data_IF_989213869034
#
_entry.id   IF_989213869034
#
_cell.length_a   1.000
_cell.length_b   1.000
_cell.length_c   1.000
_cell.angle_alpha   90.00
_cell.angle_beta   90.00
_cell.angle_gamma   90.00
#
_symmetry.space_group_name_H-M   'P 1'
#
loop_
_entity.id
_entity.type
_entity.pdbx_description
1 polymer ?
#
# COMPACT_ATOMS: atom_id res chain seq x y z
N UNK A 1 5.86 -16.62 4.54
CA UNK A 1 7.29 -16.05 5.04
C UNK A 1 6.89 -15.79 6.29
N UNK A 2 8.14 -15.90 6.87
CA UNK A 2 8.27 -15.70 8.56
C UNK A 2 8.21 -14.25 8.50
N UNK A 3 6.72 -13.45 10.04
CA UNK A 3 7.48 -12.32 10.03
C UNK A 3 7.58 -11.54 11.17
N UNK A 4 7.88 -12.67 12.17
CA UNK A 4 8.52 -11.94 13.40
C UNK A 4 9.75 -11.70 13.27
N UNK A 5 9.72 -10.53 13.57
CA UNK A 5 11.17 -9.63 13.05
C UNK A 5 11.33 -8.96 11.78
N UNK A 6 10.35 -9.62 11.22
CA UNK A 6 10.63 -8.99 9.48
C UNK A 6 10.45 -7.60 9.47
N UNK A 7 11.26 -6.54 8.74
CA UNK A 7 10.88 -5.51 8.63
C UNK A 7 10.20 -4.89 7.36
N UNK A 8 8.73 -4.57 7.84
CA UNK A 8 8.01 -4.17 7.07
C UNK A 8 7.82 -2.41 6.97
N UNK A 9 7.44 -2.30 5.38
CA UNK A 9 6.60 -0.90 5.59
C UNK A 9 5.62 -0.95 4.84
N UNK A 10 4.82 0.03 5.01
CA UNK A 10 3.27 -0.01 5.14
C UNK A 10 3.18 1.24 4.34
N UNK A 11 2.86 1.48 2.93
CA UNK A 11 2.43 3.24 2.99
C UNK A 11 1.02 3.11 3.13
N UNK A 12 0.63 4.51 3.15
CA UNK A 12 -0.80 4.79 3.17
C UNK A 12 -1.71 4.20 4.76
N UNK A 13 -0.22 4.43 6.06
CA UNK A 13 -0.74 3.67 7.14
C UNK A 13 -2.11 4.35 7.80
N UNK A 14 -2.07 6.02 7.67
CA UNK A 14 -2.76 6.79 8.88
C UNK A 14 -3.91 6.58 8.84
N UNK A 15 -5.13 5.51 7.80
CA UNK A 15 -6.37 5.32 7.81
C UNK A 15 -6.62 4.16 7.20
N UNK A 16 -8.18 3.65 7.54
CA UNK A 16 -8.39 2.77 6.21
C UNK A 16 -8.07 1.47 6.99
N UNK A 17 -7.52 0.86 5.32
CA UNK A 17 -6.81 -0.62 5.21
C UNK A 17 -5.31 -0.24 5.68
N UNK A 18 -4.50 0.65 5.33
CA UNK A 18 -3.47 0.51 5.75
C UNK A 18 -3.32 0.62 7.57
N UNK A 19 -3.95 1.41 8.12
CA UNK A 19 -4.21 1.65 9.44
C UNK A 19 -4.83 0.07 9.95
N UNK A 20 -5.49 -0.55 9.43
CA UNK A 20 -5.39 -2.34 9.62
C UNK A 20 -4.54 -3.08 9.69
N UNK A 21 -4.23 -3.06 8.52
CA UNK A 21 -2.68 -3.98 8.16
C UNK A 21 -1.77 -3.54 9.23
N UNK A 22 -1.12 -2.34 10.11
CA UNK A 22 -0.32 -1.67 10.56
C UNK A 22 -0.78 -2.84 11.99
N UNK A 23 -1.79 -2.56 12.77
CA UNK A 23 -2.26 -3.23 13.82
C UNK A 23 -2.53 -5.12 13.53
N UNK A 24 -2.39 -5.26 12.71
CA UNK A 24 -2.54 -7.06 12.45
C UNK A 24 -1.29 -7.39 12.07
N UNK A 25 -0.33 -6.81 11.65
CA UNK A 25 1.29 -6.77 11.08
C UNK A 25 1.81 -6.99 13.30
N UNK A 26 1.06 -6.10 13.69
CA UNK A 26 1.57 -5.69 15.22
C UNK A 26 1.48 -7.63 15.91
N UNK A 27 0.64 -7.90 15.52
CA UNK A 27 0.16 -9.39 15.95
C UNK A 27 1.40 -10.61 15.86
N UNK A 28 2.14 -10.44 14.97
CA UNK A 28 3.09 -11.37 14.08
C UNK A 28 4.43 -10.99 14.77
N UNK A 29 4.72 -9.68 15.50
CA UNK A 29 6.28 -9.33 15.81
C UNK A 29 6.46 -8.40 14.82
N UNK A 30 6.39 -8.18 13.39
CA UNK A 30 6.86 -7.11 12.59
C UNK A 30 7.38 -6.10 13.56
N UNK A 31 8.20 -5.57 12.61
CA UNK A 31 8.56 -4.43 12.70
C UNK A 31 8.04 -3.37 11.81
N UNK A 32 7.98 -2.22 12.01
CA UNK A 32 6.91 -1.50 10.79
C UNK A 32 7.23 0.22 10.51
N UNK A 33 7.87 0.74 9.57
CA UNK A 33 7.72 1.67 9.02
C UNK A 33 6.35 2.25 8.07
N UNK A 34 6.20 2.94 8.60
CA UNK A 34 4.39 3.22 8.56
C UNK A 34 4.39 4.86 8.06
N UNK A 35 3.72 5.11 6.56
CA UNK A 35 4.45 5.99 5.96
C UNK A 35 2.99 6.67 5.64
N UNK A 36 2.70 8.04 5.81
CA UNK A 36 1.55 8.90 5.06
C UNK A 36 1.97 10.08 5.45
N UNK A 37 1.09 10.69 4.49
CA UNK A 37 1.08 12.66 5.00
C UNK A 37 0.79 13.19 6.19
N UNK A 38 -0.20 12.54 6.62
CA UNK A 38 -0.96 13.46 7.92
C UNK A 38 -0.23 12.26 8.91
N UNK A 39 0.61 13.79 9.95
CA UNK A 39 1.88 13.16 10.87
C UNK A 39 1.05 12.81 11.94
N UNK A 40 -0.61 13.69 12.95
CA UNK A 40 -1.18 13.37 13.59
C UNK A 40 -1.86 11.92 13.90
N UNK A 41 -2.55 11.11 12.31
CA UNK A 41 -3.37 10.59 12.25
C UNK A 41 -1.96 9.44 12.11
N UNK A 42 -1.21 9.16 11.46
CA UNK A 42 0.19 8.35 11.55
C UNK A 42 0.58 8.01 12.98
N UNK A 43 0.55 8.94 13.63
CA UNK A 43 1.60 8.70 15.18
C UNK A 43 0.15 7.99 15.92
N UNK A 44 -1.16 8.60 16.11
CA UNK A 44 -2.32 7.59 16.22
C UNK A 44 -1.60 6.08 15.98
N UNK A 45 -1.87 5.83 15.16
CA UNK A 45 -1.63 4.20 14.33
C UNK A 45 -0.61 4.09 15.48
N UNK A 46 0.63 4.44 14.93
CA UNK A 46 1.78 3.96 15.69
C UNK A 46 2.09 3.43 17.01
N UNK A 47 1.56 4.69 18.12
CA UNK A 47 0.47 4.54 18.83
C UNK A 47 -0.32 2.67 19.48
N UNK A 48 -1.03 2.74 18.63
CA UNK A 48 -2.18 1.49 18.60
C UNK A 48 -1.35 0.24 18.44
N UNK A 49 -0.08 0.66 17.39
CA UNK A 49 0.55 -0.56 17.48
C UNK A 49 1.57 -0.67 18.39
N UNK A 50 2.10 0.13 19.24
CA UNK A 50 2.88 -0.20 20.29
C UNK A 50 2.15 -0.75 21.46
N UNK A 51 0.83 -0.22 21.50
CA UNK A 51 -0.04 -0.50 22.81
C UNK A 51 -0.18 -1.95 22.33
N UNK A 52 -0.32 -2.43 21.18
CA UNK A 52 -0.56 -4.06 21.01
C UNK A 52 0.76 -4.84 21.13
N UNK A 53 1.71 -4.67 21.38
CA UNK A 53 2.83 -4.58 21.41
C UNK A 53 4.02 -4.52 20.51
N UNK A 54 3.45 -4.19 19.76
CA UNK A 54 4.06 -4.44 18.16
C UNK A 54 5.34 -3.13 18.20
N UNK A 55 6.02 -3.24 17.17
CA UNK A 55 7.35 -2.06 17.02
C UNK A 55 6.56 -1.02 15.55
N UNK A 56 6.56 0.19 15.82
CA UNK A 56 6.03 0.96 14.48
C UNK A 56 7.03 2.44 14.81
N UNK A 57 7.18 3.02 13.63
CA UNK A 57 8.20 4.12 13.12
C UNK A 57 7.34 5.06 12.26
N UNK A 58 6.92 5.92 12.57
CA UNK A 58 5.59 6.42 11.56
C UNK A 58 7.03 7.60 10.82
N UNK A 59 6.86 7.51 9.74
CA UNK A 59 7.54 8.36 8.54
C UNK A 59 6.54 9.18 7.60
N UNK A 60 6.88 10.57 7.86
CA UNK A 60 5.80 11.59 7.64
C UNK A 60 6.38 11.87 6.03
N UNK A 61 5.74 11.39 4.80
CA UNK A 61 6.10 11.44 3.37
C UNK A 61 4.88 11.12 2.38
N UNK A 62 5.28 12.19 1.31
CA UNK A 62 4.40 11.78 -0.11
C UNK A 62 4.89 10.76 -0.33
N UNK A 63 4.35 9.67 -1.14
CA UNK A 63 4.59 8.73 -1.84
C UNK A 63 5.31 9.44 -3.46
N UNK A 64 4.08 10.10 -3.58
CA UNK A 64 4.15 10.57 -5.07
C UNK A 64 5.09 11.53 -5.42
N UNK A 65 6.14 12.37 -4.15
CA UNK A 65 7.52 13.02 -4.40
C UNK A 65 8.49 12.24 -4.70
N UNK A 66 9.54 12.91 -5.88
CA UNK A 66 10.53 11.99 -6.13
C UNK A 66 11.69 11.68 -5.05
N UNK A 67 11.75 12.28 -4.01
CA UNK A 67 12.66 12.52 -2.70
C UNK A 67 12.23 11.30 -1.89
N UNK A 68 10.94 10.88 -1.74
CA UNK A 68 10.45 10.45 -0.93
C UNK A 68 10.72 8.59 -0.65
N UNK A 69 10.88 8.10 -1.99
CA UNK A 69 11.51 6.77 -2.08
C UNK A 69 12.71 6.40 -1.27
N UNK A 70 13.59 7.10 -2.07
CA UNK A 70 15.20 7.80 -1.25
C UNK A 70 14.94 7.46 0.59
N UNK A 71 14.08 8.15 0.57
CA UNK A 71 14.31 8.54 2.03
C UNK A 71 13.63 7.88 3.16
N UNK A 72 12.30 7.00 2.11
CA UNK A 72 11.85 6.00 3.32
C UNK A 72 12.07 4.62 3.03
N UNK A 73 12.79 4.20 1.93
CA UNK A 73 14.02 3.41 2.39
C UNK A 73 15.14 3.31 3.48
N UNK A 74 15.89 4.79 2.98
CA UNK A 74 16.45 4.70 4.01
C UNK A 74 16.74 4.55 5.75
N UNK A 75 15.00 5.41 5.73
CA UNK A 75 14.90 5.41 7.26
C UNK A 75 14.19 4.02 7.64
N UNK A 76 13.64 3.27 6.50
CA UNK A 76 13.65 1.97 7.05
C UNK A 76 14.56 1.24 7.25
N UNK A 77 15.93 1.13 6.65
CA UNK A 77 17.20 0.38 6.99
C UNK A 77 17.37 0.97 8.06
N UNK A 78 17.34 2.09 8.97
CA UNK A 78 18.00 2.63 10.11
C UNK A 78 17.53 2.24 11.35
N UNK A 79 15.98 2.18 11.20
CA UNK A 79 14.52 2.10 12.27
C UNK A 79 14.31 0.90 12.31
N UNK A 80 14.28 -0.25 11.21
CA UNK A 80 13.91 -1.88 11.20
C UNK A 80 14.57 -2.60 10.79
N UNK A 81 15.90 -1.72 9.79
CA UNK A 81 16.31 -3.26 8.86
C UNK A 81 15.93 -3.04 7.83
N UNK A 82 16.98 -3.75 7.16
CA UNK A 82 16.66 -4.14 5.37
C UNK A 82 15.41 -4.68 5.58
N UNK A 83 14.78 -4.17 4.59
CA UNK A 83 13.06 -3.84 4.31
C UNK A 83 12.64 -5.40 3.67
N UNK A 84 11.80 -6.67 4.50
CA UNK A 84 11.60 -7.81 3.86
C UNK A 84 10.02 -7.89 3.28
N UNK A 85 9.66 -6.86 3.53
CA UNK A 85 7.86 -6.95 3.19
C UNK A 85 7.33 -5.60 2.54
N UNK A 86 7.31 -4.56 1.67
CA UNK A 86 6.79 -3.88 1.32
C UNK A 86 5.72 -3.53 0.86
N UNK A 87 4.51 -2.73 1.63
CA UNK A 87 3.34 -2.82 1.49
C UNK A 87 2.84 -1.40 0.49
N UNK A 88 1.91 -1.82 -0.99
CA UNK A 88 2.15 -0.21 -1.35
C UNK A 88 0.55 -0.17 -1.15
N UNK A 89 0.02 0.60 -0.14
CA UNK A 89 -1.49 0.83 0.20
C UNK A 89 -2.05 2.54 0.01
N UNK A 90 -1.13 3.19 -0.23
CA UNK A 90 -1.11 4.37 -0.52
C UNK A 90 -1.69 4.59 -1.64
N UNK A 91 -2.95 5.35 -1.74
CA UNK A 91 -4.01 5.61 -3.34
C UNK A 91 -4.69 7.14 -3.75
N UNK A 92 -4.68 7.48 -4.12
CA UNK A 92 -5.21 8.70 -4.64
C UNK A 92 -6.74 8.10 -5.79
N UNK A 93 -7.69 9.05 -5.66
CA UNK A 93 -9.08 8.49 -6.54
C UNK A 93 -8.76 9.62 -7.45
N UNK A 94 -7.96 10.75 -7.53
CA UNK A 94 -7.84 11.79 -8.29
C UNK A 94 -8.80 12.88 -7.75
N UNK A 95 -9.85 13.50 -8.76
CA UNK A 95 -10.66 14.52 -8.31
C UNK A 95 -11.97 13.64 -7.49
N UNK A 96 -12.46 14.24 -6.62
CA UNK A 96 -13.74 13.97 -5.78
C UNK A 96 -14.24 15.42 -5.86
N UNK A 97 -15.85 15.09 -5.74
CA UNK A 97 -16.27 14.22 -6.51
C UNK A 97 -15.81 13.32 -8.09
N UNK A 98 -16.23 12.35 -8.08
CA UNK A 98 -15.66 11.66 -9.38
C UNK A 98 -16.12 12.07 -10.58
N UNK A 99 -15.15 12.21 -11.01
CA UNK A 99 -15.99 12.87 -13.02
C UNK A 99 -15.19 12.22 -13.84
N UNK A 100 -16.08 12.42 -14.88
CA UNK A 100 -16.13 11.49 -16.42
C UNK A 100 -14.77 11.94 -16.73
N UNK A 101 -13.88 11.34 -17.72
CA UNK A 101 -12.56 11.80 -18.33
C UNK A 101 -12.18 12.91 -19.17
N UNK A 102 -13.68 13.45 -19.53
CA UNK A 102 -13.30 14.53 -20.17
C UNK A 102 -13.39 16.00 -19.42
N UNK A 103 -14.10 15.43 -18.16
CA UNK A 103 -13.94 16.80 -17.29
C UNK A 103 -13.02 16.49 -15.96
N UNK A 104 -11.88 15.49 -16.17
CA UNK A 104 -10.72 15.45 -15.82
C UNK A 104 -9.67 16.33 -15.73
N UNK A 105 -9.37 17.20 -15.00
CA UNK A 105 -7.78 17.96 -15.38
C UNK A 105 -6.80 16.84 -15.48
N UNK A 106 -5.93 17.64 -16.20
CA UNK A 106 -4.35 17.44 -16.05
C UNK A 106 -3.89 16.87 -15.09
N UNK A 107 -3.56 17.86 -14.15
CA UNK A 107 -3.25 17.75 -12.70
C UNK A 107 -3.82 16.70 -12.06
N UNK A 108 -4.77 16.68 -12.10
CA UNK A 108 -5.99 15.13 -11.30
C UNK A 108 -5.63 14.00 -11.68
N UNK A 109 -5.10 14.08 -12.85
CA UNK A 109 -4.63 12.68 -13.50
C UNK A 109 -3.59 12.38 -13.36
N UNK A 110 -2.87 13.52 -13.32
CA UNK A 110 -1.50 13.46 -13.28
C UNK A 110 -1.14 12.91 -11.36
N UNK A 111 -1.68 13.75 -10.67
CA UNK A 111 -1.44 13.59 -9.12
C UNK A 111 -1.92 11.87 -8.95
N UNK A 112 -3.03 11.37 -9.41
CA UNK A 112 -3.30 9.66 -9.55
C UNK A 112 -2.76 8.78 -10.16
N UNK A 113 -1.98 9.25 -11.05
CA UNK A 113 -0.45 8.47 -11.79
C UNK A 113 0.58 8.73 -10.10
N UNK A 114 1.09 9.58 -10.41
CA UNK A 114 2.09 9.53 -9.26
C UNK A 114 2.22 9.35 -8.02
N UNK A 115 0.86 9.01 -7.57
CA UNK A 115 0.84 8.23 -5.77
C UNK A 115 0.06 6.61 -6.19
N UNK A 116 -0.61 7.00 -7.22
CA UNK A 116 -0.75 5.23 -7.31
C UNK A 116 0.12 4.30 -8.61
N UNK A 117 0.80 4.77 -9.48
CA UNK A 117 2.05 4.00 -9.93
C UNK A 117 3.36 4.81 -10.11
N UNK A 118 3.71 5.93 -9.85
CA UNK A 118 5.02 6.35 -9.92
C UNK A 118 5.75 6.17 -8.52
N UNK A 119 4.58 6.39 -7.37
CA UNK A 119 5.13 6.52 -5.89
C UNK A 119 5.72 4.86 -5.84
N UNK A 120 4.83 3.93 -6.24
CA UNK A 120 5.37 2.41 -6.16
C UNK A 120 6.20 2.01 -6.49
N UNK A 121 6.25 2.15 -7.96
CA UNK A 121 7.67 1.81 -8.75
C UNK A 121 9.09 2.39 -8.10
N UNK A 122 8.37 4.12 -7.57
CA UNK A 122 9.76 4.39 -6.86
C UNK A 122 10.79 3.85 -5.96
N UNK A 123 9.53 3.37 -5.12
CA UNK A 123 9.95 2.96 -4.06
C UNK A 123 10.44 1.10 -4.09
N UNK A 124 9.21 0.64 -4.60
CA UNK A 124 9.94 -0.90 -4.88
C UNK A 124 11.24 -0.87 -5.32
N UNK A 125 11.66 -0.26 -6.53
CA UNK A 125 13.35 0.26 -7.03
C UNK A 125 14.12 0.47 -5.95
N UNK A 126 14.12 1.05 -4.91
CA UNK A 126 14.35 1.59 -3.63
C UNK A 126 14.97 0.24 -3.09
N UNK A 127 13.75 -0.52 -2.76
CA UNK A 127 14.12 -1.66 -1.73
C UNK A 127 14.48 -2.90 -2.29
N UNK A 128 13.98 -3.48 -3.86
CA UNK A 128 14.05 -4.60 -4.31
C UNK A 128 15.24 -5.23 -4.18
N UNK A 129 16.29 -4.39 -4.69
CA UNK A 129 17.87 -5.30 -4.89
C UNK A 129 18.20 -4.97 -3.84
N UNK A 130 17.91 -4.87 -2.34
CA UNK A 130 18.37 -5.29 -1.24
C UNK A 130 17.40 -6.79 -0.68
N UNK A 131 16.41 -6.85 -1.27
CA UNK A 131 15.22 -7.79 -0.89
C UNK A 131 15.70 -9.38 -2.04
N UNK A 132 16.64 -8.77 -2.97
CA UNK A 132 17.32 -9.58 -4.66
C UNK A 132 18.41 -10.48 -3.55
N UNK A 133 19.04 -9.62 -3.37
CA UNK A 133 20.41 -9.65 -2.14
C UNK A 133 20.56 -10.92 -1.43
N UNK A 134 19.38 -10.51 -0.74
CA UNK A 134 18.75 -11.81 0.79
C UNK A 134 18.58 -12.77 0.31
N UNK A 135 18.15 -13.28 -1.50
CA UNK A 135 17.04 -14.18 -1.57
C UNK A 135 15.59 -14.34 -1.34
N UNK A 136 15.34 -13.38 -0.55
CA UNK A 136 13.79 -13.16 0.21
C UNK A 136 13.42 -12.09 0.03
N UNK A 137 11.94 -11.67 -0.31
CA UNK A 137 11.16 -10.42 -0.33
C UNK A 137 9.93 -10.48 -0.27
N UNK A 138 9.21 -9.73 0.32
CA UNK A 138 7.48 -9.72 -0.84
C UNK A 138 7.33 -8.29 -1.16
N UNK A 139 6.62 -7.73 -2.10
CA UNK A 139 6.16 -7.08 -2.57
C UNK A 139 4.49 -7.00 -2.66
N UNK A 140 3.52 -5.90 -1.46
CA UNK A 140 2.78 -6.07 -1.98
C UNK A 140 1.60 -4.92 -3.04
N UNK A 141 1.06 -5.12 -3.73
CA UNK A 141 0.21 -4.03 -4.64
C UNK A 141 -1.34 -4.10 -4.03
N UNK A 142 -1.57 -2.82 -3.20
CA UNK A 142 -3.24 -2.98 -3.25
C UNK A 142 -3.64 -2.49 -4.25
N UNK A 143 -4.68 -3.46 -5.41
CA UNK A 143 -5.07 -2.61 -6.41
C UNK A 143 -6.71 -2.49 -5.97
N UNK A 144 -7.38 -2.46 -6.97
CA UNK A 144 -9.09 -2.72 -6.70
C UNK A 144 -9.73 -2.93 -7.93
N UNK A 145 -11.31 -3.88 -8.15
CA UNK A 145 -11.85 -4.11 -9.27
C UNK A 145 -12.13 -3.34 -10.65
N UNK A 146 -11.86 -2.25 -9.82
CA UNK A 146 -11.74 -0.83 -11.28
C UNK A 146 -10.69 -0.86 -11.93
N UNK A 147 -9.45 -1.30 -11.81
CA UNK A 147 -8.48 -2.13 -12.35
C UNK A 147 -8.51 -2.87 -14.02
N UNK A 148 -10.26 -3.45 -13.74
CA UNK A 148 -10.50 -4.33 -14.90
C UNK A 148 -11.88 -3.66 -15.02
N UNK A 149 -12.42 -3.11 -14.41
CA UNK A 149 -13.69 -3.05 -14.76
C UNK A 149 -13.80 -1.64 -14.90
N UNK A 150 -14.77 -1.47 -16.22
CA UNK A 150 -14.48 0.12 -16.53
C UNK A 150 -15.71 0.68 -15.94
N UNK A 151 -15.12 1.89 -15.12
CA UNK A 151 -16.90 2.68 -14.43
C UNK A 151 -16.54 3.62 -14.85
N UNK A 152 -17.76 4.51 -15.17
CA UNK A 152 -17.75 5.94 -15.46
C UNK A 152 -17.77 7.02 -14.57
N UNK A 153 -17.19 7.90 -14.60
CA UNK A 153 -16.42 8.73 -13.66
C UNK A 153 -15.00 8.10 -12.88
N UNK A 154 -14.61 6.76 -13.04
CA UNK A 154 -13.37 6.32 -12.16
C UNK A 154 -12.15 6.13 -13.22
N UNK A 155 -11.91 7.02 -14.16
CA UNK A 155 -11.30 7.18 -14.89
C UNK A 155 -9.67 7.35 -14.49
N UNK A 156 -9.51 8.04 -13.78
CA UNK A 156 -8.14 8.49 -13.39
C UNK A 156 -7.75 7.41 -12.57
N UNK A 157 -8.80 7.01 -11.29
CA UNK A 157 -8.57 5.53 -10.44
C UNK A 157 -8.30 4.50 -11.27
N UNK A 158 -8.92 3.83 -12.05
CA UNK A 158 -9.14 3.24 -12.86
C UNK A 158 -7.86 2.66 -13.45
N UNK A 159 -7.67 3.79 -14.11
CA UNK A 159 -6.57 3.81 -15.44
C UNK A 159 -4.92 3.20 -14.45
N UNK A 160 -5.20 4.13 -13.59
CA UNK A 160 -3.86 4.40 -12.31
C UNK A 160 -3.56 2.94 -11.34
N UNK A 161 -4.88 2.04 -11.32
CA UNK A 161 -4.89 0.51 -10.89
C UNK A 161 -4.65 -0.25 -12.08
N UNK A 162 -4.78 -0.06 -13.01
CA UNK A 162 -4.58 -1.13 -14.09
C UNK A 162 -3.37 -0.99 -14.35
N UNK A 163 -2.75 0.50 -14.47
CA UNK A 163 -1.36 0.30 -14.45
C UNK A 163 -0.48 -0.02 -13.14
N UNK A 164 -0.21 0.22 -12.32
CA UNK A 164 -0.07 -0.77 -11.30
C UNK A 164 -0.06 -2.25 -10.99
N UNK A 165 -1.30 -2.87 -11.86
CA UNK A 165 -1.71 -4.27 -11.88
C UNK A 165 -0.30 -4.74 -12.76
N UNK A 166 -0.15 -4.01 -13.94
CA UNK A 166 0.52 -4.53 -15.05
C UNK A 166 1.72 -4.18 -14.32
N UNK A 167 2.38 -3.07 -13.62
CA UNK A 167 3.56 -2.94 -13.27
C UNK A 167 3.95 -4.08 -12.18
N UNK A 168 2.99 -4.96 -11.27
CA UNK A 168 2.78 -5.19 -10.32
C UNK A 168 3.74 -6.99 -11.26
N UNK A 169 3.12 -7.16 -11.94
CA UNK A 169 3.34 -8.43 -13.38
C UNK A 169 4.33 -7.87 -14.17
N UNK A 170 5.08 -7.54 -14.26
CA UNK A 170 6.36 -6.92 -14.44
C UNK A 170 7.51 -7.18 -13.55
N UNK A 171 7.28 -6.81 -12.67
CA UNK A 171 8.21 -6.83 -11.62
C UNK A 171 8.45 -8.46 -10.86
N UNK A 172 7.34 -9.30 -11.54
CA UNK A 172 6.94 -10.47 -10.75
C UNK A 172 7.86 -11.34 -12.24
N UNK A 173 7.86 -11.06 -13.04
CA UNK A 173 9.02 -12.04 -14.29
C UNK A 173 10.40 -11.31 -14.25
N UNK A 174 10.45 -10.09 -13.91
CA UNK A 174 11.70 -9.76 -13.66
C UNK A 174 12.26 -9.91 -12.89
N UNK A 175 11.72 -10.35 -11.35
CA UNK A 175 12.36 -10.72 -9.87
C UNK A 175 11.88 -12.19 -9.92
N UNK A 176 11.65 -13.08 -11.24
CA UNK A 176 11.67 -14.75 -10.51
C UNK A 176 12.94 -15.21 -10.66
N UNK A 177 13.29 -16.15 -10.01
CA UNK A 177 14.49 -16.62 -9.30
C UNK A 177 15.29 -16.43 -8.31
N UNK A 178 14.69 -14.73 -8.11
CA UNK A 178 15.93 -14.01 -6.80
C UNK A 178 15.07 -14.45 -5.27
N UNK A 179 14.00 -15.13 -5.29
CA UNK A 179 13.24 -15.32 -3.82
C UNK A 179 12.24 -14.42 -3.47
N UNK A 180 12.40 -12.82 -4.73
CA UNK A 180 11.36 -11.89 -4.40
C UNK A 180 10.25 -12.39 -4.74
N UNK A 181 8.79 -11.88 -3.99
CA UNK A 181 7.48 -12.05 -4.48
C UNK A 181 6.63 -10.82 -4.72
N UNK A 182 6.11 -10.76 -5.56
CA UNK A 182 5.20 -9.71 -5.83
C UNK A 182 3.93 -10.02 -6.32
N UNK A 183 2.55 -9.49 -5.32
CA UNK A 183 1.35 -9.67 -4.95
C UNK A 183 0.43 -8.47 -5.19
N UNK A 184 -0.21 -9.11 -6.11
CA UNK A 184 -1.32 -7.75 -6.60
C UNK A 184 -2.88 -8.01 -5.76
N UNK A 185 -3.02 -7.48 -5.28
CA UNK A 185 -4.66 -8.08 -4.31
C UNK A 185 -5.76 -6.98 -4.37
N UNK A 186 -6.86 -7.09 -4.97
CA UNK A 186 -8.17 -6.45 -4.64
C UNK A 186 -8.56 -6.75 -3.01
N UNK A 187 -8.59 -5.96 -2.12
CA UNK A 187 -9.36 -6.13 -0.78
C UNK A 187 -10.63 -5.94 -0.77
N UNK A 188 -10.87 -6.09 -1.89
CA UNK A 188 -12.84 -5.79 -1.84
C UNK A 188 -13.18 -4.07 -1.89
N UNK A 189 -14.53 -4.20 -1.24
CA UNK A 189 -15.30 -2.92 -1.05
C UNK A 189 -15.04 -2.69 0.23
N UNK A 190 -14.70 -1.71 1.34
CA UNK A 190 -14.26 -1.25 2.75
C UNK A 190 -15.29 -0.20 2.91
N UNK A 191 -15.65 -0.55 4.25
CA UNK A 191 -16.35 0.93 5.12
C UNK A 191 -14.81 1.90 5.25
N UNK A 192 -14.40 2.34 4.38
CA UNK A 192 -13.21 3.62 4.49
C UNK A 192 -13.54 4.88 4.14
N UNK A 193 -12.99 5.95 4.67
CA UNK A 193 -13.21 7.28 3.88
C UNK A 193 -12.97 7.37 2.71
N UNK A 194 -12.26 6.63 1.97
CA UNK A 194 -11.72 6.71 0.35
C UNK A 194 -12.93 5.95 -0.17
N UNK A 195 -13.40 4.83 -0.10
CA UNK A 195 -15.03 4.43 -0.55
C UNK A 195 -16.20 5.21 -0.17
N UNK A 196 -16.51 6.03 0.99
CA UNK A 196 -17.42 6.78 1.00
C UNK A 196 -17.30 8.09 0.03
N UNK A 197 -16.39 8.36 -0.05
CA UNK A 197 -15.90 9.64 -1.00
C UNK A 197 -16.04 9.27 -2.38
N UNK A 198 -15.86 8.11 -2.72
CA UNK A 198 -15.71 7.74 -4.29
C UNK A 198 -17.63 6.87 -4.30
N UNK A 199 -18.05 6.77 -3.36
CA UNK A 199 -19.59 6.61 -3.49
C UNK A 199 -20.30 6.66 -2.49
N UNK A 200 -20.76 8.06 -2.51
CA UNK A 200 -21.41 8.16 -1.40
C UNK A 200 -22.74 7.63 -0.73
N UNK A 201 -23.31 7.28 -2.35
CA UNK A 201 -24.58 6.64 -1.99
C UNK A 201 -24.67 5.45 -1.76
N UNK A 202 -23.49 4.12 -1.52
CA UNK A 202 -23.25 3.00 -1.31
C UNK A 202 -24.12 2.52 0.16
N UNK A 203 -24.69 1.35 0.27
CA UNK A 203 -24.86 1.20 1.39
C UNK A 203 -23.72 0.79 2.18
N UNK A 204 -23.79 1.06 3.84
CA UNK A 204 -22.13 0.77 4.12
C UNK A 204 -22.40 -0.39 5.14
N UNK A 205 -23.67 -1.16 4.80
CA UNK A 205 -24.24 -2.22 6.10
C UNK A 205 -23.18 -3.43 4.56
N UNK A 206 -23.12 -3.17 3.62
CA UNK A 206 -22.40 -4.16 2.56
C UNK A 206 -20.80 -3.58 2.34
N UNK A 207 -20.38 -3.32 2.81
CA UNK A 207 -18.99 -3.11 2.97
C UNK A 207 -18.26 -3.99 3.96
N UNK A 208 -17.04 -4.60 3.74
CA UNK A 208 -16.69 -4.98 4.91
C UNK A 208 -15.56 -4.05 5.66
N UNK A 209 -15.49 -4.58 6.87
CA UNK A 209 -14.44 -4.05 8.12
C UNK A 209 -12.80 -4.01 7.43
N UNK A 210 -12.37 -3.10 7.14
CA UNK A 210 -10.75 -2.76 6.81
C UNK A 210 -10.18 -3.83 7.16
N UNK A 211 -10.21 -4.39 8.42
CA UNK A 211 -9.85 -5.21 9.35
C UNK A 211 -10.22 -6.44 8.89
N UNK A 212 -10.89 -6.78 8.24
CA UNK A 212 -11.14 -8.53 7.63
C UNK A 212 -10.29 -8.30 6.55
N UNK A 213 -10.04 -7.17 5.15
CA UNK A 213 -9.08 -7.17 4.05
C UNK A 213 -7.40 -7.57 5.13
N UNK A 214 -7.14 -6.40 6.26
CA UNK A 214 -6.42 -6.64 6.61
C UNK A 214 -5.71 -8.27 6.78
N UNK A 215 -6.27 -8.90 7.70
CA UNK A 215 -6.22 -10.40 8.17
C UNK A 215 -6.09 -11.22 6.89
N UNK A 216 -6.67 -10.88 5.53
CA UNK A 216 -6.90 -11.92 4.52
C UNK A 216 -5.06 -11.57 4.06
N UNK A 217 -4.32 -10.10 3.75
CA UNK A 217 -3.31 -9.76 3.21
C UNK A 217 -2.16 -10.17 4.19
N UNK A 218 -2.01 -10.03 5.34
CA UNK A 218 -1.29 -11.05 6.34
C UNK A 218 -1.37 -12.23 5.83
N UNK A 219 -2.35 -12.81 6.45
CA UNK A 219 -2.26 -14.15 6.11
C UNK A 219 -1.77 -14.58 4.11
N UNK A 220 -1.84 -14.18 3.36
CA UNK A 220 -1.49 -14.47 1.75
C UNK A 220 0.27 -14.01 2.00
N UNK A 221 0.69 -13.36 3.08
CA UNK A 221 2.20 -12.82 3.05
C UNK A 221 2.60 -14.05 3.51
N UNK A 222 2.06 -14.78 4.61
CA UNK A 222 2.33 -16.28 5.88
C UNK A 222 2.57 -17.16 4.92
N UNK A 223 1.27 -17.20 3.60
CA UNK A 223 1.49 -18.53 2.54
C UNK A 223 2.58 -17.99 1.84
N UNK A 224 3.30 -17.10 1.72
CA UNK A 224 4.28 -16.84 0.75
C UNK A 224 5.90 -17.96 1.34
N UNK A 225 5.84 -18.40 2.30
CA UNK A 225 6.84 -19.47 2.85
C UNK A 225 6.61 -20.86 2.83
N UNK A 226 5.58 -20.92 2.28
CA UNK A 226 5.03 -22.42 2.26
C UNK A 226 5.06 -22.61 1.02
#
# INVERSE_FOLDING_TARGET
MELRGAAVIVTGASRGLGAALARELATTGARQVLVARDSQALEQVAEDVRRRGGEAHPVVADVAQPEAAGRIAGMAGALVGPPAVLVHNAGSLGPVPLRPLADTGDAAFEEAMATNVVGPFRLTRAVVGTMALRGQGAVVLISSDAATTAYPGWGAYGVSKAALEHLGRIWQEELAGTGVRVLTVDPGEMDTRMHRDAAPEADPTSLLPPETAAVRVVQLLRELGQ
#
